data_IF_570195228736
#
_entry.id   IF_570195228736
#
_cell.length_a   1.000
_cell.length_b   1.000
_cell.length_c   1.000
_cell.angle_alpha   90.00
_cell.angle_beta   90.00
_cell.angle_gamma   90.00
#
_symmetry.space_group_name_H-M   'P 1'
#
loop_
_entity.id
_entity.type
_entity.pdbx_description
1 polymer ?
#
# COMPACT_ATOMS: atom_id res chain seq x y z
N UNK A 1 31.71 -7.35 14.42
CA UNK A 1 30.71 -8.04 13.27
C UNK A 1 29.19 -7.28 14.33
N UNK A 2 28.65 -7.35 13.91
CA UNK A 2 27.45 -7.50 14.39
C UNK A 2 26.63 -5.82 13.97
N UNK A 3 26.41 -4.96 12.84
CA UNK A 3 25.19 -4.29 12.70
C UNK A 3 24.13 -4.20 11.39
N UNK A 4 24.00 -5.50 11.31
CA UNK A 4 23.08 -5.82 9.98
C UNK A 4 21.54 -5.75 9.83
N UNK A 5 20.86 -6.19 11.26
CA UNK A 5 19.39 -6.07 11.40
C UNK A 5 18.88 -4.68 11.17
N UNK A 6 19.18 -4.08 11.24
CA UNK A 6 18.72 -2.79 11.18
C UNK A 6 18.72 -2.78 9.31
N UNK A 7 19.89 -2.28 8.53
CA UNK A 7 19.88 -2.62 7.39
C UNK A 7 18.61 -3.30 6.34
N UNK A 8 19.18 -4.73 7.10
CA UNK A 8 17.80 -6.00 6.34
C UNK A 8 15.95 -5.50 6.35
N UNK A 9 15.99 -4.98 7.68
CA UNK A 9 14.67 -4.56 8.04
C UNK A 9 14.33 -3.11 7.36
N UNK A 10 15.22 -1.99 7.22
CA UNK A 10 14.77 -0.77 6.34
C UNK A 10 15.10 -1.21 5.00
N UNK A 11 16.02 -2.39 4.26
CA UNK A 11 15.51 -2.53 3.16
C UNK A 11 13.90 -3.16 2.68
N UNK A 12 13.74 -4.16 3.57
CA UNK A 12 12.45 -4.49 3.59
C UNK A 12 11.66 -4.06 3.73
N UNK A 13 11.43 -3.07 4.69
CA UNK A 13 10.63 -1.78 4.39
C UNK A 13 10.52 -1.03 3.14
N UNK A 14 11.34 -0.43 2.78
CA UNK A 14 11.63 0.36 1.65
C UNK A 14 11.31 -0.31 0.63
N UNK A 15 11.44 -1.64 0.36
CA UNK A 15 10.96 -2.77 -1.32
C UNK A 15 9.43 -2.46 -1.32
N UNK A 16 8.92 -3.33 0.13
CA UNK A 16 7.84 -3.72 -0.10
C UNK A 16 6.48 -2.29 0.06
N UNK A 17 7.51 -1.28 0.55
CA UNK A 17 6.36 0.23 1.23
C UNK A 17 5.96 0.90 -0.11
N UNK A 18 6.71 0.95 -1.12
CA UNK A 18 7.09 1.18 -2.57
C UNK A 18 6.45 0.58 -3.99
N UNK A 19 5.83 -0.60 -3.71
CA UNK A 19 5.30 -1.32 -4.29
C UNK A 19 4.15 -0.72 -4.86
N UNK A 20 3.50 -0.19 -6.25
CA UNK A 20 2.54 0.18 -6.97
C UNK A 20 1.50 -1.21 -6.31
N UNK A 21 0.47 -0.80 -5.54
CA UNK A 21 -0.93 -2.02 -5.33
C UNK A 21 -2.66 -1.79 -6.12
N UNK A 22 -2.54 -0.44 -6.74
CA UNK A 22 -3.77 -0.12 -7.66
C UNK A 22 -4.23 -1.37 -8.19
N UNK A 23 -3.45 -1.77 -8.80
CA UNK A 23 -4.52 -2.54 -9.86
C UNK A 23 -4.48 -4.22 -9.24
N UNK A 24 -4.03 -4.24 -7.93
CA UNK A 24 -4.28 -5.06 -7.14
C UNK A 24 -5.58 -5.04 -5.90
N UNK A 25 -5.66 -3.97 -5.61
CA UNK A 25 -6.49 -3.95 -4.32
C UNK A 25 -7.76 -3.89 -4.51
N UNK A 26 -8.95 -4.56 -4.26
CA UNK A 26 -10.15 -5.04 -4.76
C UNK A 26 -11.01 -3.95 -4.15
N UNK A 27 -12.23 -3.46 -4.89
CA UNK A 27 -13.18 -2.85 -3.82
C UNK A 27 -14.38 -3.32 -4.24
N UNK A 28 -14.72 -3.83 -3.25
CA UNK A 28 -15.99 -4.16 -2.73
C UNK A 28 -17.41 -2.98 -2.42
N UNK A 29 -18.74 -2.80 -3.14
CA UNK A 29 -19.49 -1.86 -2.93
C UNK A 29 -19.51 -2.15 -1.12
N UNK A 30 -19.88 -0.96 -0.97
CA UNK A 30 -19.99 -0.49 0.75
C UNK A 30 -18.56 -1.46 1.52
N UNK A 31 -18.01 -1.56 1.26
CA UNK A 31 -16.32 -1.89 1.99
C UNK A 31 -15.27 -1.16 1.76
N UNK A 32 -14.18 -1.18 3.18
CA UNK A 32 -13.27 -0.80 2.72
C UNK A 32 -12.32 -1.14 1.92
N UNK A 33 -11.55 -0.61 0.75
CA UNK A 33 -10.59 -1.38 -0.22
C UNK A 33 -9.22 -2.55 0.56
N UNK A 34 -9.44 -3.54 0.24
CA UNK A 34 -8.58 -4.51 0.68
C UNK A 34 -7.68 -5.51 -0.37
N UNK A 35 -6.23 -5.42 0.05
CA UNK A 35 -5.79 -6.56 -0.50
C UNK A 35 -5.61 -7.60 -0.25
N UNK A 36 -5.95 -9.03 -1.32
CA UNK A 36 -6.52 -10.51 -1.05
C UNK A 36 -5.61 -10.73 -0.65
N UNK A 37 -5.76 -11.62 0.53
CA UNK A 37 -3.89 -12.42 1.37
C UNK A 37 -3.32 -12.92 0.38
N UNK A 38 -3.87 -13.98 -0.52
CA UNK A 38 -2.66 -14.63 -1.58
C UNK A 38 -1.98 -13.49 -2.43
N UNK A 39 -2.47 -12.82 -3.01
CA UNK A 39 -1.57 -11.72 -3.77
C UNK A 39 -0.88 -10.71 -3.03
N UNK A 40 -1.02 -10.41 -1.58
CA UNK A 40 0.16 -10.13 -0.70
C UNK A 40 1.13 -11.04 -0.82
N UNK A 41 0.57 -12.28 -0.19
CA UNK A 41 1.89 -13.38 0.06
C UNK A 41 2.54 -13.20 -1.32
N UNK A 42 1.97 -13.76 -2.91
CA UNK A 42 2.49 -13.60 -3.66
C UNK A 42 3.73 -12.63 -4.04
N UNK A 43 3.27 -11.42 -3.75
CA UNK A 43 3.85 -9.91 -3.78
C UNK A 43 5.46 -10.32 -2.66
N UNK A 44 5.26 -10.94 -1.79
CA UNK A 44 6.14 -10.81 -0.35
C UNK A 44 7.02 -11.80 -1.16
N UNK A 45 6.54 -13.10 -1.73
CA UNK A 45 7.14 -13.90 -2.12
C UNK A 45 8.43 -13.68 -4.15
N UNK A 46 7.73 -12.77 -4.44
CA UNK A 46 8.44 -12.25 -5.24
C UNK A 46 9.95 -11.14 -5.25
N UNK A 47 9.53 -10.99 -4.00
CA UNK A 47 11.15 -9.77 -3.57
C UNK A 47 11.86 -11.12 -2.13
N UNK A 48 11.15 -12.25 -1.93
CA UNK A 48 11.66 -12.72 -0.60
C UNK A 48 11.38 -14.15 -0.52
N UNK A 49 11.36 -15.27 -1.64
CA UNK A 49 11.00 -16.38 -1.77
C UNK A 49 11.27 -17.27 -1.13
N UNK A 50 12.09 -17.36 -0.12
CA UNK A 50 12.92 -18.10 1.50
C UNK A 50 11.78 -18.06 2.43
N UNK A 51 10.76 -16.41 2.36
CA UNK A 51 9.97 -16.32 3.51
C UNK A 51 8.85 -17.16 3.86
N UNK A 52 8.67 -17.28 5.51
CA UNK A 52 7.49 -18.53 5.82
C UNK A 52 6.62 -17.62 6.56
N UNK A 53 5.63 -18.33 7.20
CA UNK A 53 5.00 -18.20 7.82
C UNK A 53 3.86 -18.80 8.63
N UNK A 54 3.67 -18.81 10.08
CA UNK A 54 3.13 -20.18 10.79
C UNK A 54 1.67 -19.72 11.73
N UNK A 55 1.13 -19.91 12.00
CA UNK A 55 -0.34 -19.77 12.75
C UNK A 55 -0.17 -20.44 14.07
N UNK A 56 -0.21 -19.35 14.83
CA UNK A 56 -0.22 -19.58 16.33
C UNK A 56 -1.81 -20.16 16.37
N UNK A 57 -1.95 -20.50 18.18
CA UNK A 57 -3.24 -21.55 18.15
C UNK A 57 -4.45 -20.53 18.14
N UNK A 58 -5.49 -20.91 18.62
CA UNK A 58 -6.96 -19.80 18.39
C UNK A 58 -6.65 -19.70 19.88
N UNK A 59 -6.74 -18.29 20.64
CA UNK A 59 -7.14 -18.43 21.60
C UNK A 59 -8.34 -17.91 21.70
N UNK A 60 -9.65 -18.66 22.58
CA UNK A 60 -10.63 -18.32 23.38
C UNK A 60 -10.73 -17.43 24.21
N UNK A 61 -11.48 -16.67 24.55
CA UNK A 61 -11.65 -15.73 25.46
C UNK A 61 -12.95 -16.56 26.45
N UNK A 62 -13.41 -15.94 27.69
CA UNK A 62 -14.22 -16.72 28.48
C UNK A 62 -15.85 -16.09 28.43
N UNK A 63 -16.12 -15.43 27.24
CA UNK A 63 -17.28 -14.97 26.75
C UNK A 63 -17.62 -15.62 25.43
N UNK A 64 -16.45 -16.73 25.16
CA UNK A 64 -16.67 -17.38 23.60
C UNK A 64 -16.61 -17.19 22.28
N UNK A 65 -15.45 -16.22 22.33
CA UNK A 65 -14.83 -14.69 21.65
C UNK A 65 -13.74 -15.56 21.29
N UNK A 66 -12.76 -15.27 20.32
CA UNK A 66 -11.83 -16.00 20.00
C UNK A 66 -10.94 -14.66 19.09
N UNK A 67 -9.66 -14.76 19.04
CA UNK A 67 -8.76 -14.09 18.26
C UNK A 67 -7.41 -15.11 17.84
N UNK A 68 -7.02 -14.87 16.72
CA UNK A 68 -6.24 -15.84 15.57
C UNK A 68 -4.42 -15.05 15.99
N UNK A 69 -3.86 -15.57 15.99
CA UNK A 69 -2.16 -14.97 15.68
C UNK A 69 -1.47 -15.66 14.58
N UNK A 70 -0.40 -15.42 13.93
CA UNK A 70 0.35 -15.18 12.40
C UNK A 70 1.89 -14.64 13.15
N UNK A 71 2.64 -15.60 12.89
CA UNK A 71 3.94 -14.62 13.16
C UNK A 71 4.29 -15.18 11.33
N UNK A 72 4.82 -14.13 10.65
CA UNK A 72 5.55 -14.01 9.23
C UNK A 72 7.04 -14.02 9.29
N UNK A 73 8.50 -14.57 8.81
CA UNK A 73 9.35 -14.72 8.82
C UNK A 73 9.72 -14.25 7.10
N UNK A 74 10.15 -12.91 6.97
CA UNK A 74 10.77 -12.66 5.86
C UNK A 74 12.16 -12.95 5.74
N UNK A 75 12.96 -13.60 4.87
CA UNK A 75 14.08 -14.06 4.49
C UNK A 75 14.64 -13.96 3.51
N UNK A 76 15.98 -13.26 3.19
CA UNK A 76 16.68 -13.06 2.02
C UNK A 76 18.40 -13.41 2.09
N UNK A 77 18.68 -14.38 1.82
CA UNK A 77 20.11 -15.27 2.35
C UNK A 77 20.00 -15.78 3.86
N UNK A 78 20.98 -15.02 4.44
CA UNK A 78 21.06 -15.45 5.88
C UNK A 78 20.28 -14.26 6.56
N UNK A 79 19.69 -13.86 6.52
CA UNK A 79 19.00 -12.20 6.85
C UNK A 79 17.58 -12.56 6.87
N UNK A 80 16.82 -11.91 8.12
CA UNK A 80 15.57 -12.79 8.30
C UNK A 80 15.62 -11.54 9.36
N UNK A 81 13.72 -11.16 9.34
CA UNK A 81 13.28 -10.54 10.00
C UNK A 81 11.74 -11.41 10.03
N UNK A 82 11.54 -11.61 11.79
CA UNK A 82 10.35 -11.66 11.99
C UNK A 82 9.34 -11.01 12.45
N UNK A 83 7.96 -10.86 12.35
CA UNK A 83 7.08 -10.19 12.72
C UNK A 83 5.69 -10.87 13.32
N UNK A 84 5.36 -10.53 14.06
CA UNK A 84 4.00 -11.66 14.32
C UNK A 84 2.68 -10.82 14.77
N UNK A 85 1.63 -10.90 14.87
CA UNK A 85 0.40 -10.74 14.64
C UNK A 85 -0.64 -11.14 15.38
N UNK A 86 -2.23 -10.42 16.25
CA UNK A 86 -3.08 -11.32 16.56
C UNK A 86 -4.10 -10.56 15.42
N UNK A 87 -5.39 -11.31 15.70
CA UNK A 87 -6.67 -10.31 14.85
C UNK A 87 -7.71 -11.10 15.67
N UNK A 88 -8.92 -10.57 16.10
CA UNK A 88 -10.00 -10.73 16.82
C UNK A 88 -10.85 -11.89 15.39
N UNK A 89 -11.55 -12.72 16.24
CA UNK A 89 -12.36 -13.12 14.81
C UNK A 89 -13.95 -12.27 14.91
N UNK A 90 -14.51 -11.30 14.15
CA UNK A 90 -15.35 -10.36 14.07
C UNK A 90 -16.30 -10.43 12.66
N UNK A 91 -17.40 -10.19 12.69
CA UNK A 91 -18.08 -9.56 11.56
C UNK A 91 -18.10 -8.77 10.73
N UNK A 92 -18.36 -8.10 9.42
CA UNK A 92 -17.81 -7.16 8.48
C UNK A 92 -18.31 -5.92 9.49
N UNK A 93 -19.17 -5.96 10.24
CA UNK A 93 -19.58 -4.81 11.39
C UNK A 93 -18.45 -4.86 12.21
N UNK A 94 -17.70 -5.53 12.56
CA UNK A 94 -16.18 -5.28 13.51
C UNK A 94 -17.04 -5.85 14.70
N UNK A 95 -18.27 -6.30 14.91
CA UNK A 95 -18.45 -7.32 16.46
C UNK A 95 -17.67 -8.62 16.19
N UNK A 96 -17.46 -9.07 17.60
CA UNK A 96 -16.82 -10.30 18.11
C UNK A 96 -17.97 -10.96 17.76
N UNK A 97 -17.31 -12.38 17.42
CA UNK A 97 -18.33 -13.60 16.80
C UNK A 97 -18.35 -14.64 17.76
N UNK A 98 -19.36 -14.80 18.70
CA UNK A 98 -19.66 -15.62 19.30
C UNK A 98 -19.49 -17.12 18.88
N UNK A 99 -18.78 -18.20 19.57
CA UNK A 99 -18.40 -19.48 18.74
C UNK A 99 -18.58 -19.62 17.33
N UNK A 100 -17.39 -18.94 16.93
CA UNK A 100 -16.63 -18.95 15.43
C UNK A 100 -17.11 -20.25 14.96
N UNK A 101 -17.04 -20.21 13.86
CA UNK A 101 -17.09 -21.98 12.67
C UNK A 101 -16.10 -21.53 12.33
N UNK A 102 -15.04 -22.97 11.69
CA UNK A 102 -13.85 -23.08 11.41
C UNK A 102 -13.68 -22.28 10.00
N UNK A 103 -14.71 -21.96 9.56
CA UNK A 103 -14.81 -21.11 8.17
C UNK A 103 -14.66 -19.89 8.81
N UNK A 104 -15.07 -19.09 9.27
CA UNK A 104 -14.66 -17.71 10.12
C UNK A 104 -13.47 -17.60 10.21
N UNK A 105 -12.82 -18.70 11.30
CA UNK A 105 -11.59 -18.52 11.71
C UNK A 105 -10.49 -18.71 10.42
N UNK A 106 -10.70 -19.55 9.83
CA UNK A 106 -10.02 -19.55 8.49
C UNK A 106 -9.73 -18.37 7.61
N UNK A 107 -11.05 -17.58 7.73
CA UNK A 107 -10.61 -16.07 6.88
C UNK A 107 -9.86 -14.93 7.95
N UNK A 108 -10.58 -15.31 9.15
CA UNK A 108 -9.64 -14.27 10.19
C UNK A 108 -8.35 -15.10 10.14
N UNK A 109 -7.59 -15.95 9.80
CA UNK A 109 -6.68 -16.22 9.82
C UNK A 109 -6.12 -15.82 8.56
N UNK A 110 -7.16 -15.63 7.74
CA UNK A 110 -6.19 -15.06 6.26
C UNK A 110 -6.04 -13.83 5.98
N UNK A 111 -6.79 -13.01 6.88
CA UNK A 111 -7.03 -11.53 7.34
C UNK A 111 -6.14 -11.32 7.90
N UNK A 112 -5.24 -11.56 9.45
CA UNK A 112 -4.42 -11.45 9.86
C UNK A 112 -3.37 -11.64 9.07
N UNK A 113 -2.26 -12.82 8.83
CA UNK A 113 -1.42 -13.05 7.40
C UNK A 113 -1.20 -11.74 6.55
N UNK A 114 -2.39 -11.44 5.48
CA UNK A 114 -2.05 -9.66 5.45
C UNK A 114 -1.76 -8.77 5.82
N UNK A 115 -2.53 -8.95 7.10
CA UNK A 115 -2.42 -7.71 8.09
C UNK A 115 -0.99 -7.43 8.43
N UNK A 116 -0.39 -8.74 9.04
CA UNK A 116 1.22 -9.45 9.19
C UNK A 116 2.05 -9.02 7.97
N UNK A 117 1.39 -8.93 6.77
CA UNK A 117 2.62 -9.08 5.55
C UNK A 117 2.38 -7.32 5.28
N UNK A 118 1.81 -6.76 5.80
CA UNK A 118 1.47 -5.28 5.91
C UNK A 118 2.20 -4.71 6.82
N UNK A 119 2.58 -5.23 7.90
CA UNK A 119 3.51 -5.05 8.70
C UNK A 119 5.07 -4.76 8.28
N UNK A 120 5.35 -5.81 7.38
CA UNK A 120 6.08 -5.32 6.55
C UNK A 120 6.60 -4.23 5.20
N UNK A 121 5.78 -3.35 5.43
CA UNK A 121 5.35 -2.14 4.53
C UNK A 121 4.55 -2.51 3.05
N UNK A 122 4.03 -3.93 3.01
CA UNK A 122 3.19 -4.22 1.98
C UNK A 122 1.90 -3.47 1.89
N UNK A 123 1.38 -2.24 1.40
CA UNK A 123 -0.25 -2.07 1.24
C UNK A 123 -0.08 -1.56 2.90
N UNK A 124 0.38 -1.47 3.70
CA UNK A 124 -0.19 -0.97 5.29
C UNK A 124 -0.43 0.47 5.20
N UNK A 125 -1.05 1.13 3.82
CA UNK A 125 -1.97 2.10 3.79
C UNK A 125 -3.53 1.55 3.69
N UNK A 126 -3.88 0.45 3.57
CA UNK A 126 -5.21 -0.01 3.36
C UNK A 126 -5.61 -0.52 4.75
N UNK A 127 -4.90 -0.06 5.97
CA UNK A 127 -5.17 -0.71 7.47
C UNK A 127 -5.20 0.51 8.13
N UNK A 128 -4.84 1.96 7.54
CA UNK A 128 -4.97 3.09 7.94
C UNK A 128 -6.28 3.62 7.99
N UNK A 129 -7.50 3.13 7.23
CA UNK A 129 -8.49 3.41 6.74
C UNK A 129 -9.28 3.17 8.27
N UNK A 130 -9.88 3.95 9.37
CA UNK A 130 -10.86 4.09 9.82
C UNK A 130 -10.33 4.12 11.26
N UNK A 131 -9.02 4.17 11.92
CA UNK A 131 -8.57 5.24 12.84
C UNK A 131 -8.20 6.31 12.26
N UNK A 132 -8.79 7.66 12.98
CA UNK A 132 -9.13 8.62 12.38
C UNK A 132 -7.76 9.97 12.33
N UNK A 133 -6.67 8.89 11.20
CA UNK A 133 -5.41 9.50 10.91
C UNK A 133 -5.94 10.18 9.78
N UNK A 134 -6.22 11.42 9.95
CA UNK A 134 -6.23 12.26 8.51
C UNK A 134 -4.50 12.71 8.73
N UNK A 135 -3.81 12.01 7.77
CA UNK A 135 -3.14 12.26 7.00
C UNK A 135 -3.63 12.73 5.72
N UNK A 136 -3.34 14.03 5.55
CA UNK A 136 -3.55 14.68 4.50
C UNK A 136 -2.01 14.64 3.47
N UNK A 137 -1.37 13.17 3.80
CA UNK A 137 -0.21 12.41 3.06
C UNK A 137 -0.79 12.25 1.44
N UNK A 138 -0.37 12.68 0.42
CA UNK A 138 -0.82 12.80 -0.61
C UNK A 138 -0.91 11.25 -1.22
N UNK A 139 -1.55 10.55 -2.31
CA UNK A 139 -1.58 9.78 -2.98
C UNK A 139 -0.08 9.92 -3.53
N UNK A 140 0.85 9.06 -3.67
CA UNK A 140 2.04 8.69 -3.92
C UNK A 140 2.20 9.14 -5.58
N UNK A 141 1.99 10.34 -5.91
CA UNK A 141 2.41 11.06 -7.11
C UNK A 141 3.50 11.04 -8.08
N UNK A 142 3.92 10.54 -7.53
CA UNK A 142 5.72 10.61 -7.86
C UNK A 142 5.38 9.95 -9.25
N UNK A 143 4.79 8.99 -9.84
CA UNK A 143 4.75 8.37 -10.99
C UNK A 143 3.79 9.56 -11.43
N UNK A 144 3.01 10.06 -11.54
CA UNK A 144 2.17 11.37 -12.46
C UNK A 144 3.38 12.49 -12.66
N UNK A 145 3.92 12.94 -11.59
CA UNK A 145 5.19 14.00 -11.28
C UNK A 145 6.18 13.58 -12.62
N UNK A 146 6.84 12.63 -12.66
CA UNK A 146 7.83 11.99 -13.73
C UNK A 146 6.92 11.76 -14.83
N UNK A 147 5.98 11.43 -14.91
CA UNK A 147 5.08 11.62 -16.37
C UNK A 147 5.09 12.38 -16.68
N UNK A 148 4.47 13.39 -16.69
CA UNK A 148 3.72 15.06 -16.77
C UNK A 148 5.42 15.40 -17.51
N UNK A 149 6.46 15.70 -16.10
CA UNK A 149 7.61 16.01 -16.63
C UNK A 149 8.65 15.25 -18.19
N UNK A 150 8.05 14.38 -18.08
CA UNK A 150 8.79 13.48 -19.49
C UNK A 150 7.79 13.77 -20.22
N UNK A 151 6.84 14.19 -20.55
CA UNK A 151 5.62 14.57 -21.61
C UNK A 151 6.02 16.22 -21.71
N UNK A 152 6.14 16.84 -21.34
CA UNK A 152 6.62 18.44 -21.49
C UNK A 152 7.83 18.66 -21.53
N UNK A 153 8.48 17.50 -21.39
CA UNK A 153 10.52 17.73 -22.12
C UNK A 153 10.41 17.40 -23.64
N UNK A 154 9.44 17.33 -23.78
CA UNK A 154 9.19 16.98 -25.44
C UNK A 154 8.82 17.77 -26.02
N UNK A 155 8.01 18.30 -25.49
CA UNK A 155 7.28 19.88 -25.97
C UNK A 155 8.32 21.15 -26.36
N UNK A 156 8.07 21.46 -27.60
CA UNK A 156 9.47 22.63 -27.93
C UNK A 156 8.88 24.48 -27.78
N UNK A 157 7.39 24.38 -27.79
CA UNK A 157 6.84 25.55 -28.55
C UNK A 157 5.76 26.03 -26.85
N UNK A 158 5.73 26.94 -26.79
CA UNK A 158 4.83 27.99 -25.33
C UNK A 158 3.33 27.10 -26.11
N UNK A 159 2.55 26.79 -27.32
CA UNK A 159 1.19 26.93 -27.62
C UNK A 159 1.25 25.34 -27.35
N UNK A 160 2.09 24.24 -27.46
CA UNK A 160 2.08 23.09 -27.67
C UNK A 160 1.88 22.78 -25.78
N UNK A 161 2.61 23.43 -25.50
CA UNK A 161 2.44 23.61 -23.58
C UNK A 161 1.12 23.97 -22.76
N UNK A 162 0.42 24.69 -23.98
CA UNK A 162 -0.80 25.38 -23.29
C UNK A 162 -1.60 24.63 -23.96
N UNK A 163 -1.74 23.82 -25.52
CA UNK A 163 -2.52 22.64 -25.87
C UNK A 163 -2.31 21.33 -24.87
N UNK A 164 -1.13 20.84 -24.74
CA UNK A 164 -0.98 19.97 -23.33
C UNK A 164 -1.58 20.27 -21.97
N UNK A 165 -1.58 21.63 -21.44
CA UNK A 165 -2.29 22.09 -20.55
C UNK A 165 -3.88 21.39 -20.35
N UNK A 166 -4.45 21.96 -21.86
CA UNK A 166 -5.84 22.12 -21.48
C UNK A 166 -6.52 20.69 -21.77
N UNK A 167 -5.79 20.13 -22.58
CA UNK A 167 -6.05 18.41 -22.42
C UNK A 167 -6.27 17.94 -21.27
N UNK A 168 -5.21 17.79 -20.35
CA UNK A 168 -4.96 17.08 -18.85
C UNK A 168 -6.12 18.28 -17.90
N UNK A 169 -6.27 19.43 -18.22
CA UNK A 169 -6.88 20.06 -17.16
C UNK A 169 -8.62 18.98 -17.86
N UNK A 170 -8.81 19.22 -18.79
CA UNK A 170 -10.42 18.64 -18.81
C UNK A 170 -10.38 16.82 -18.88
N UNK A 171 -8.98 16.02 -18.78
CA UNK A 171 -9.28 14.77 -18.26
C UNK A 171 -9.02 14.82 -16.91
N UNK A 172 -8.70 15.80 -16.72
CA UNK A 172 -8.61 15.94 -14.49
C UNK A 172 -9.39 16.44 -14.16
N UNK A 173 -10.81 16.94 -14.65
CA UNK A 173 -11.30 18.16 -14.33
C UNK A 173 -12.10 17.92 -12.64
N UNK A 174 -12.22 17.04 -12.57
CA UNK A 174 -12.64 16.69 -10.67
C UNK A 174 -12.06 16.18 -10.14
N UNK A 175 -10.44 15.96 -10.29
CA UNK A 175 -9.26 15.74 -9.47
C UNK A 175 -8.72 16.90 -9.17
N UNK A 176 -8.66 17.63 -7.95
CA UNK A 176 -8.43 19.11 -7.88
C UNK A 176 -6.71 19.07 -7.43
N UNK A 177 -6.34 18.06 -7.10
CA UNK A 177 -5.02 17.52 -6.89
C UNK A 177 -3.98 17.86 -7.68
N UNK A 178 -4.65 16.38 -8.91
CA UNK A 178 -3.74 16.40 -9.88
C UNK A 178 -3.72 17.78 -10.62
N UNK A 179 -5.00 18.62 -11.04
CA UNK A 179 -5.11 19.61 -11.53
C UNK A 179 -3.54 20.79 -11.10
N UNK A 180 -3.76 20.72 -9.59
CA UNK A 180 -1.83 21.43 -8.92
C UNK A 180 -0.87 20.65 -9.47
N UNK A 181 -0.70 19.47 -9.80
CA UNK A 181 0.49 19.05 -10.65
C UNK A 181 0.64 19.40 -11.72
N UNK A 182 -0.52 19.43 -12.62
CA UNK A 182 -0.43 19.68 -14.00
C UNK A 182 -0.18 21.63 -13.95
N UNK A 183 -0.68 22.49 -13.13
CA UNK A 183 -0.14 23.33 -13.14
C UNK A 183 1.00 23.95 -13.16
N UNK A 184 1.58 22.94 -11.59
CA UNK A 184 2.93 23.18 -11.25
C UNK A 184 4.17 22.41 -12.41
N UNK A 185 3.90 21.71 -12.83
CA UNK A 185 4.57 21.19 -14.38
C UNK A 185 4.63 22.17 -15.19
N UNK A 186 3.47 22.79 -15.57
CA UNK A 186 3.19 23.58 -17.20
C UNK A 186 4.05 25.01 -16.47
N UNK A 187 3.86 25.38 -15.09
CA UNK A 187 4.75 26.59 -15.01
C UNK A 187 6.03 26.51 -15.33
N UNK A 188 6.48 25.49 -14.69
CA UNK A 188 8.10 24.56 -14.69
C UNK A 188 8.46 24.86 -15.98
N UNK A 189 7.55 23.99 -17.21
CA UNK A 189 8.47 24.00 -18.54
C UNK A 189 8.21 25.23 -18.89
N UNK A 190 7.43 26.24 -18.48
CA UNK A 190 7.02 27.84 -19.45
C UNK A 190 8.35 28.37 -18.78
N UNK A 191 8.48 28.18 -17.65
CA UNK A 191 9.62 28.90 -17.31
C UNK A 191 11.05 28.87 -17.63
N UNK A 192 11.37 27.82 -18.50
CA UNK A 192 12.42 27.14 -19.16
C UNK A 192 12.44 27.80 -20.06
N UNK A 193 11.44 27.85 -20.65
CA UNK A 193 11.21 28.94 -22.06
C UNK A 193 11.77 30.37 -21.95
N UNK A 194 11.49 30.90 -20.56
CA UNK A 194 11.90 32.20 -20.59
C UNK A 194 13.76 32.56 -20.18
N UNK A 195 13.68 31.38 -20.05
CA UNK A 195 15.31 31.41 -19.64
C UNK A 195 16.30 31.49 -20.60
N UNK A 196 15.74 31.12 -21.85
CA UNK A 196 16.54 30.54 -23.10
C UNK A 196 16.65 32.38 -24.36
N UNK A 197 16.11 33.04 -24.15
CA UNK A 197 16.24 34.56 -24.46
C UNK A 197 17.29 35.29 -23.54
#
# INVERSE_FOLDING_TARGET
METKKPEFAQTVWKTLSNINLESKVLHKKNSQPYLPWAVAWQMLMEYYPSSSYEFGKVHYYGNKTCEVSITVTCKQGSDELTRSMSRPVHDEAYNSIVNPTSTQINMAKMRCLEKCIAMFGLGIRLHVAGESFISNIAEDKAPLHQKFASELSMLNSKEDVMSWYANKQAEFKDDKEILKIVIDARHNRLSQFSKVD
#
